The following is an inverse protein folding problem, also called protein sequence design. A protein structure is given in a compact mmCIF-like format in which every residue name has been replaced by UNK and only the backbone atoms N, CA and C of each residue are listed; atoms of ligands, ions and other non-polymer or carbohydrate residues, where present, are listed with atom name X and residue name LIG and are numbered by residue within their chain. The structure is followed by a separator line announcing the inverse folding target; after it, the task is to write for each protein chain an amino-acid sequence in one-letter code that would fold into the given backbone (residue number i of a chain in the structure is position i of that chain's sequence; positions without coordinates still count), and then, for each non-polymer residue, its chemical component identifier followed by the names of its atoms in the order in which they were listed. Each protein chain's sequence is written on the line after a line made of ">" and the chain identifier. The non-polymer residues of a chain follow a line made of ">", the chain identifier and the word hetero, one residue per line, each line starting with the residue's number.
data_IF_081209944896
#
_entry.id   IF_081209944896
#
_cell.length_a   1.000
_cell.length_b   1.000
_cell.length_c   1.000
_cell.angle_alpha   90.00
_cell.angle_beta   90.00
_cell.angle_gamma   90.00
#
_symmetry.space_group_name_H-M   'P 1'
#
loop_
_entity.id
_entity.type
_entity.pdbx_description
1 polymer ?
#
# COMPACT_ATOMS: atom_id res chain seq x y z
N UNK A 1 3.11 15.25 24.59
CA UNK A 1 3.01 13.85 23.89
C UNK A 1 2.56 14.19 22.01
N UNK A 2 3.62 13.40 21.07
CA UNK A 2 3.07 13.66 19.63
C UNK A 2 2.97 12.38 19.06
N UNK A 3 2.58 12.92 17.79
CA UNK A 3 2.11 11.49 16.93
C UNK A 3 2.18 11.96 15.11
N UNK A 4 2.75 11.33 14.52
CA UNK A 4 2.78 11.19 12.84
C UNK A 4 1.46 11.09 12.73
N UNK A 5 1.04 11.60 11.57
CA UNK A 5 -0.56 11.05 11.05
C UNK A 5 -0.29 11.53 9.14
N UNK A 6 -1.10 10.20 8.82
CA UNK A 6 -1.78 10.53 7.53
C UNK A 6 -2.97 9.89 7.19
N UNK A 7 -3.53 10.96 6.61
CA UNK A 7 -5.54 10.79 6.33
C UNK A 7 -6.25 11.06 5.17
N UNK A 8 -6.65 9.99 4.41
CA UNK A 8 -6.63 10.02 3.01
C UNK A 8 -8.32 9.75 3.30
N UNK A 9 -9.05 10.69 2.61
CA UNK A 9 -10.95 10.12 2.00
C UNK A 9 -10.38 9.95 0.33
N UNK A 10 -10.75 9.02 0.31
CA UNK A 10 -11.09 7.83 -0.87
C UNK A 10 -12.77 8.53 -1.68
N UNK A 11 -13.05 9.31 -2.80
CA UNK A 11 -14.44 9.20 -3.18
C UNK A 11 -14.62 7.64 -4.48
N UNK A 12 -14.90 6.42 -3.96
CA UNK A 12 -15.03 5.41 -4.57
C UNK A 12 -16.26 5.40 -6.02
N UNK A 13 -16.33 6.17 -6.54
CA UNK A 13 -17.06 6.88 -7.96
C UNK A 13 -16.07 6.88 -8.71
N UNK A 14 -15.05 8.11 -8.01
CA UNK A 14 -14.37 8.76 -9.27
C UNK A 14 -12.82 8.33 -8.84
N UNK A 15 -12.66 7.60 -8.24
CA UNK A 15 -11.08 7.46 -7.92
C UNK A 15 -10.50 8.63 -7.25
N UNK A 16 -10.98 9.78 -6.79
CA UNK A 16 -10.31 10.89 -6.53
C UNK A 16 -9.87 10.99 -4.99
N UNK A 17 -8.70 11.26 -4.38
CA UNK A 17 -8.03 11.16 -3.18
C UNK A 17 -8.41 12.51 -2.93
N UNK A 18 -8.39 12.85 -1.50
CA UNK A 18 -7.74 13.81 -0.46
C UNK A 18 -6.73 13.41 0.28
N UNK A 19 -6.01 13.92 0.69
CA UNK A 19 -5.07 13.30 1.58
C UNK A 19 -3.91 14.19 2.01
N UNK A 20 -4.66 14.08 3.43
CA UNK A 20 -3.19 15.59 4.55
C UNK A 20 -2.04 14.72 5.48
N UNK A 21 -0.98 15.02 4.82
CA UNK A 21 -0.23 14.73 6.00
C UNK A 21 0.93 15.24 6.51
N UNK A 22 0.41 15.19 8.02
CA UNK A 22 0.71 15.63 9.26
C UNK A 22 2.19 15.05 9.98
N UNK A 23 3.40 15.24 9.48
CA UNK A 23 4.38 14.92 10.05
C UNK A 23 5.05 13.35 9.91
N UNK A 24 3.50 12.51 8.73
CA UNK A 24 4.31 11.28 8.64
C UNK A 24 4.85 10.89 7.37
N UNK A 25 5.18 9.87 6.81
CA UNK A 25 6.53 9.47 5.74
C UNK A 25 5.48 9.78 4.48
N UNK A 26 6.04 9.98 3.58
CA UNK A 26 5.24 10.56 2.09
C UNK A 26 4.55 9.49 2.09
N UNK A 27 3.51 9.57 1.30
CA UNK A 27 2.28 8.89 0.43
C UNK A 27 3.06 8.94 -0.55
N UNK A 28 3.14 7.66 -1.41
CA UNK A 28 3.95 6.90 -2.57
C UNK A 28 2.63 6.56 -3.52
N UNK A 29 2.60 7.71 -4.65
CA UNK A 29 1.43 7.08 -6.16
C UNK A 29 2.78 6.40 -7.03
N UNK A 30 1.95 5.26 -7.03
CA UNK A 30 2.35 4.74 -8.74
C UNK A 30 1.24 4.36 -9.66
N UNK A 31 1.51 5.63 -10.75
CA UNK A 31 0.38 5.31 -11.97
C UNK A 31 0.84 4.09 -12.51
N UNK A 32 -0.09 3.44 -13.81
CA UNK A 32 0.04 2.18 -14.57
C UNK A 32 1.18 1.81 -15.44
N UNK A 33 2.19 3.33 -15.60
CA UNK A 33 3.12 3.11 -16.59
C UNK A 33 4.59 3.56 -15.10
N UNK A 34 4.28 3.14 -14.00
CA UNK A 34 5.48 3.46 -13.28
C UNK A 34 5.89 4.54 -13.09
N UNK A 35 5.19 6.08 -13.04
CA UNK A 35 5.57 7.15 -12.94
C UNK A 35 5.46 7.40 -11.67
N UNK A 36 6.21 7.54 -10.86
CA UNK A 36 5.65 7.98 -9.02
C UNK A 36 5.32 9.06 -8.61
N UNK A 37 4.76 9.49 -7.67
CA UNK A 37 4.21 10.98 -7.44
C UNK A 37 4.35 10.86 -5.66
N UNK A 38 5.13 11.82 -4.98
CA UNK A 38 5.08 11.71 -3.57
C UNK A 38 4.63 12.74 -2.80
N UNK A 39 3.92 12.33 -1.89
CA UNK A 39 2.64 13.39 -0.88
C UNK A 39 3.41 13.37 0.41
N UNK A 40 4.51 14.21 0.37
CA UNK A 40 5.32 15.06 1.92
C UNK A 40 4.23 15.77 2.58
N UNK A 41 4.72 15.38 4.30
CA UNK A 41 4.21 16.17 5.19
C UNK A 41 4.36 17.75 5.05
N UNK A 42 2.44 18.30 5.23
CA UNK A 42 2.53 19.75 4.95
C UNK A 42 2.83 20.54 6.46
N UNK A 43 3.65 20.32 7.11
CA UNK A 43 3.58 20.29 8.57
C UNK A 43 4.79 19.57 9.74
N UNK A 44 4.81 19.86 11.04
CA UNK A 44 5.16 19.11 12.18
C UNK A 44 3.86 17.93 12.59
N UNK A 45 4.66 16.74 12.86
CA UNK A 45 3.73 15.82 13.68
C UNK A 45 2.52 16.54 14.50
N UNK A 46 1.45 15.38 14.51
CA UNK A 46 0.59 16.97 15.69
C UNK A 46 0.90 16.65 17.60
N UNK A 47 0.35 17.94 17.67
CA UNK A 47 0.49 18.09 19.22
C UNK A 47 2.26 18.60 19.44
N UNK A 48 3.23 18.52 18.24
CA UNK A 48 4.67 19.89 18.48
C UNK A 48 4.09 21.12 18.43
N UNK A 49 3.38 21.44 18.04
CA UNK A 49 3.07 23.24 17.72
C UNK A 49 1.40 23.38 17.56
N UNK A 50 0.93 24.49 18.67
CA UNK A 50 -0.32 24.91 18.72
C UNK A 50 -0.33 25.65 17.11
N UNK A 51 -2.08 25.77 16.48
CA UNK A 51 -2.36 26.03 15.51
C UNK A 51 -1.83 25.85 14.10
N UNK A 52 -0.77 24.88 14.26
CA UNK A 52 -0.79 24.50 12.76
C UNK A 52 -1.94 24.03 11.85
N UNK A 53 -2.12 24.89 10.95
CA UNK A 53 -3.04 24.20 9.95
C UNK A 53 -2.11 23.40 9.00
N UNK A 54 -2.74 21.96 8.31
CA UNK A 54 -2.08 21.51 7.57
C UNK A 54 -2.90 21.36 6.16
N UNK A 55 -2.33 21.29 4.99
CA UNK A 55 -2.91 21.42 3.55
C UNK A 55 -2.88 20.14 3.06
N UNK A 56 -4.46 19.64 2.59
CA UNK A 56 -4.26 18.69 1.78
C UNK A 56 -3.92 18.89 0.20
N UNK A 57 -3.72 17.64 -0.26
CA UNK A 57 -4.09 17.13 -1.12
C UNK A 57 -4.78 16.57 -2.32
N UNK A 58 -5.50 17.12 -3.47
CA UNK A 58 -6.70 16.59 -4.36
C UNK A 58 -5.73 15.69 -5.18
N UNK A 59 -5.78 14.55 -5.72
CA UNK A 59 -5.57 13.71 -7.08
C UNK A 59 -6.40 12.62 -6.92
N UNK A 60 -6.19 12.67 -8.33
CA UNK A 60 -6.99 11.33 -9.05
C UNK A 60 -5.50 9.73 -9.23
N UNK A 61 -6.22 8.39 -8.61
CA UNK A 61 -5.20 7.18 -8.63
C UNK A 61 -5.42 7.42 -10.07
N UNK A 62 -6.17 7.55 -11.21
CA UNK A 62 -5.84 6.99 -12.76
C UNK A 62 -5.46 5.83 -12.41
N UNK A 63 -6.22 4.90 -12.44
CA UNK A 63 -5.40 3.34 -12.37
C UNK A 63 -4.78 2.83 -11.84
N UNK A 64 -4.34 3.72 -11.10
CA UNK A 64 -2.71 3.32 -10.12
C UNK A 64 -3.02 3.05 -8.40
N UNK A 65 -1.71 2.49 -8.09
CA UNK A 65 -1.88 2.27 -6.33
C UNK A 65 -1.60 3.51 -5.78
N UNK A 66 -2.06 3.45 -4.16
CA UNK A 66 -1.24 4.43 -3.56
C UNK A 66 -0.74 3.71 -2.01
N UNK A 67 0.27 3.74 -2.04
CA UNK A 67 1.50 3.34 -0.98
C UNK A 67 1.23 3.99 0.28
N UNK A 68 1.11 3.65 1.43
CA UNK A 68 1.16 4.13 2.89
C UNK A 68 2.05 3.15 3.75
N UNK A 69 2.42 3.91 4.55
CA UNK A 69 3.86 2.82 4.97
C UNK A 69 4.51 3.34 6.72
N UNK A 70 4.54 2.79 7.19
CA UNK A 70 5.55 3.26 8.73
C UNK A 70 6.77 2.93 8.56
N UNK A 71 7.53 3.74 8.90
CA UNK A 71 8.92 3.69 9.16
C UNK A 71 9.74 2.49 9.23
N UNK A 72 9.39 1.56 9.95
CA UNK A 72 9.58 0.08 9.84
C UNK A 72 9.56 -0.50 8.68
N UNK A 73 9.01 -0.39 7.79
CA UNK A 73 9.03 -0.94 6.27
C UNK A 73 10.29 -0.49 5.93
N UNK A 74 10.52 1.49 5.91
CA UNK A 74 11.66 2.08 5.08
C UNK A 74 13.07 1.66 6.34
N UNK A 75 12.95 1.67 7.41
CA UNK A 75 14.02 1.26 8.06
C UNK A 75 14.63 -0.45 8.06
N UNK A 76 13.46 -0.81 7.48
CA UNK A 76 13.84 -2.62 7.21
C UNK A 76 15.70 -2.87 6.38
N UNK A 77 16.22 -3.36 6.84
CA UNK A 77 17.62 -3.79 6.32
C UNK A 77 17.50 -5.24 5.48
N UNK A 78 18.10 -3.82 4.23
CA UNK A 78 18.02 -4.74 3.22
C UNK A 78 19.55 -4.92 2.28
N UNK A 79 20.36 -5.87 2.19
CA UNK A 79 21.62 -6.01 1.79
C UNK A 79 22.57 -4.78 2.80
N UNK A 80 22.10 -5.31 3.96
CA UNK A 80 23.43 -3.99 5.06
C UNK A 80 23.44 -2.76 5.12
N UNK A 81 21.99 -2.23 4.55
CA UNK A 81 21.50 -1.00 4.23
C UNK A 81 19.92 -0.68 4.46
N UNK A 82 19.23 0.49 5.34
CA UNK A 82 18.32 0.76 5.47
C UNK A 82 17.38 0.45 3.69
N UNK A 83 16.19 0.11 3.45
CA UNK A 83 15.49 -0.22 2.33
C UNK A 83 15.43 1.38 2.33
N UNK A 84 14.99 2.74 2.84
CA UNK A 84 14.99 3.75 2.70
C UNK A 84 13.33 3.58 1.47
N UNK A 85 12.88 5.20 1.34
CA UNK A 85 11.53 5.33 0.84
C UNK A 85 12.16 5.14 -1.05
N UNK A 86 12.91 5.32 -1.31
CA UNK A 86 13.80 5.22 -2.73
C UNK A 86 14.30 3.92 -3.16
N UNK A 87 14.28 2.96 -1.96
CA UNK A 87 14.37 1.24 -2.31
C UNK A 87 12.90 0.43 -2.39
N UNK A 88 12.39 1.05 -1.17
CA UNK A 88 10.84 0.76 -1.76
C UNK A 88 9.99 0.88 -3.29
N UNK A 89 10.11 2.40 -2.93
CA UNK A 89 9.67 2.72 -4.41
C UNK A 89 10.53 1.62 -5.87
N UNK A 90 11.36 1.58 -6.01
CA UNK A 90 12.52 1.08 -6.61
C UNK A 90 11.83 -0.53 -6.79
N UNK A 91 12.05 -0.87 -5.28
CA UNK A 91 10.81 -2.41 -5.34
C UNK A 91 9.73 -2.82 -5.98
N UNK A 92 8.96 -1.33 -5.66
CA UNK A 92 6.85 -1.67 -6.34
C UNK A 92 7.20 -1.27 -7.66
N UNK A 93 7.88 -0.52 -8.02
CA UNK A 93 8.09 -0.35 -9.74
C UNK A 93 8.26 -1.92 -10.42
N UNK A 94 9.50 -2.79 -9.79
CA UNK A 94 9.73 -3.67 -10.73
C UNK A 94 8.56 -4.39 -10.52
N UNK A 95 7.54 -4.58 -9.91
CA UNK A 95 6.40 -5.42 -9.37
C UNK A 95 5.19 -4.68 -9.69
N UNK A 96 5.06 -3.63 -10.72
CA UNK A 96 4.16 -2.91 -10.64
C UNK A 96 2.97 -3.47 -11.75
N UNK A 97 3.79 -4.02 -12.62
CA UNK A 97 2.41 -4.65 -13.76
C UNK A 97 1.81 -6.38 -12.85
N UNK A 98 2.01 -6.66 -11.75
CA UNK A 98 1.86 -8.01 -11.13
C UNK A 98 0.07 -7.35 -9.81
N UNK A 99 0.07 -8.80 -9.78
CA UNK A 99 -1.36 -8.21 -9.20
C UNK A 99 -1.30 -8.23 -7.52
N UNK A 100 -2.18 -7.16 -6.68
CA UNK A 100 -1.69 -6.39 -5.54
C UNK A 100 -1.00 -7.39 -4.68
N UNK A 101 -1.56 -8.89 -4.78
CA UNK A 101 -1.05 -9.85 -3.63
C UNK A 101 0.30 -9.86 -3.61
N UNK A 102 0.99 -10.18 -4.76
CA UNK A 102 2.35 -10.05 -5.47
C UNK A 102 3.33 -9.07 -5.18
N UNK A 103 2.79 -8.09 -5.18
CA UNK A 103 3.75 -6.88 -5.12
C UNK A 103 3.69 -6.83 -3.03
N UNK A 104 2.54 -6.84 -2.76
CA UNK A 104 2.34 -6.88 -1.63
C UNK A 104 3.73 -8.17 -0.54
N UNK A 105 3.56 -9.22 -1.35
CA UNK A 105 4.16 -10.48 -1.01
C UNK A 105 6.16 -9.79 -1.29
N UNK A 106 5.54 -9.15 -2.37
CA UNK A 106 7.05 -9.35 -2.86
C UNK A 106 7.85 -7.89 -1.75
N UNK A 107 7.71 -6.75 -1.14
CA UNK A 107 7.46 -6.07 -0.18
C UNK A 107 7.86 -7.06 1.01
N UNK A 108 6.83 -7.46 1.60
CA UNK A 108 6.82 -8.53 2.72
C UNK A 108 7.93 -9.40 2.63
N UNK A 109 8.43 -9.94 1.78
CA UNK A 109 9.62 -10.99 1.66
C UNK A 109 10.80 -10.22 1.84
N UNK A 110 11.32 -8.99 1.27
CA UNK A 110 12.12 -7.98 1.43
C UNK A 110 12.56 -7.22 2.60
N UNK A 111 11.20 -7.11 3.41
CA UNK A 111 11.66 -6.49 4.55
C UNK A 111 11.31 -7.53 6.05
N UNK A 112 11.49 -8.58 5.47
CA UNK A 112 11.35 -9.42 6.95
C UNK A 112 12.85 -9.57 7.82
N UNK A 113 12.23 -9.04 9.39
CA UNK A 113 13.50 -9.15 9.92
C UNK A 113 14.30 -9.87 9.94
N UNK A 114 15.40 -9.94 10.14
CA UNK A 114 16.78 -11.32 10.16
C UNK A 114 16.69 -12.08 11.37
N UNK A 115 16.55 -12.92 11.87
CA UNK A 115 16.97 -13.72 12.95
C UNK A 115 18.07 -12.99 14.02
N UNK A 116 17.31 -12.66 15.20
CA UNK A 116 17.87 -11.69 16.14
C UNK A 116 18.03 -10.08 16.27
N UNK A 117 17.14 -9.17 14.69
CA UNK A 117 17.58 -8.20 14.51
C UNK A 117 15.49 -7.75 15.76
N UNK A 118 15.88 -6.26 16.17
CA UNK A 118 14.83 -5.28 16.44
C UNK A 118 13.74 -5.49 15.67
N UNK A 119 12.56 -6.05 16.22
CA UNK A 119 11.04 -5.46 15.27
C UNK A 119 10.58 -4.50 15.54
N UNK A 120 10.45 -3.94 14.76
CA UNK A 120 9.35 -2.60 14.65
C UNK A 120 8.14 -3.26 14.09
N UNK A 121 7.30 -2.33 14.38
CA UNK A 121 5.72 -2.43 13.91
C UNK A 121 5.78 -1.99 12.35
N UNK A 122 5.78 -3.25 11.45
CA UNK A 122 5.53 -3.09 10.05
C UNK A 122 4.37 -2.99 9.55
N UNK A 123 4.02 -2.14 9.19
CA UNK A 123 2.13 -1.19 8.60
C UNK A 123 2.68 -0.99 6.76
N UNK A 124 2.02 -1.50 5.75
CA UNK A 124 2.03 -1.53 5.05
C UNK A 124 0.49 -1.10 4.27
N UNK A 125 0.02 -0.17 3.50
CA UNK A 125 -1.48 -0.26 3.46
C UNK A 125 -1.35 0.00 1.72
N UNK A 126 -2.01 -0.74 0.55
CA UNK A 126 -2.38 0.28 -0.75
C UNK A 126 -3.81 0.05 -0.69
N UNK A 127 -3.81 1.29 -1.85
CA UNK A 127 -5.39 1.28 -2.33
C UNK A 127 -4.91 1.37 -4.23
N UNK A 128 -5.19 0.26 -4.31
CA UNK A 128 -5.17 -0.07 -5.79
C UNK A 128 -6.13 0.58 -6.75
N UNK A 129 -6.42 1.19 -7.64
CA UNK A 129 -7.70 1.78 -7.78
C UNK A 129 -7.91 1.23 -9.89
N UNK A 130 -9.23 0.48 -9.80
CA UNK A 130 -9.13 0.33 -11.49
C UNK A 130 -10.51 0.89 -11.54
N UNK A 131 -10.82 1.15 -12.62
CA UNK A 131 -12.08 1.63 -13.48
C UNK A 131 -12.65 0.58 -13.99
N UNK A 132 -13.90 0.28 -13.45
CA UNK A 132 -14.61 -0.35 -13.81
C UNK A 132 -14.59 -1.80 -14.90
N UNK A 133 -12.92 -2.61 -14.16
CA UNK A 133 -13.27 -4.04 -14.22
C UNK A 133 -14.64 -4.73 -13.27
N UNK A 134 -15.19 -4.82 -14.11
CA UNK A 134 -16.17 -6.01 -13.42
C UNK A 134 -15.09 -7.22 -13.03
N UNK A 135 -15.36 -7.63 -12.21
CA UNK A 135 -14.64 -9.04 -11.11
C UNK A 135 -15.15 -9.77 -12.30
N UNK A 136 -14.95 -10.31 -13.98
CA UNK A 136 -14.56 -11.58 -14.79
C UNK A 136 -14.24 -12.50 -14.22
N UNK A 137 -15.04 -13.56 -13.64
CA UNK A 137 -14.88 -14.71 -12.97
C UNK A 137 -14.28 -15.38 -12.03
N UNK A 138 -15.14 -14.79 -10.68
CA UNK A 138 -14.69 -16.42 -9.66
C UNK A 138 -15.93 -17.17 -9.59
N UNK A 139 -16.07 -17.39 -10.96
CA UNK A 139 -16.93 -18.86 -10.71
C UNK A 139 -16.26 -20.13 -11.99
N UNK A 140 -15.33 -20.62 -10.76
CA UNK A 140 -14.92 -21.88 -11.83
C UNK A 140 -13.92 -22.73 -10.85
N UNK A 141 -14.84 -23.18 -9.44
CA UNK A 141 -14.10 -23.78 -8.67
C UNK A 141 -15.45 -24.30 -7.68
N UNK A 142 -16.51 -24.64 -8.37
CA UNK A 142 -17.18 -25.65 -7.35
C UNK A 142 -18.39 -26.13 -8.07
N UNK A 143 -18.34 -26.89 -9.08
CA UNK A 143 -19.51 -27.79 -9.52
C UNK A 143 -19.34 -29.01 -9.67
N UNK A 144 -18.59 -30.16 -8.88
CA UNK A 144 -18.12 -31.37 -9.08
C UNK A 144 -18.10 -32.47 -7.96
N UNK A 145 -18.64 -32.43 -7.51
CA UNK A 145 -19.16 -33.40 -6.44
C UNK A 145 -20.45 -33.42 -5.58
N UNK A 146 -21.38 -34.18 -6.76
CA UNK A 146 -22.42 -34.89 -6.17
C UNK A 146 -22.61 -35.98 -7.14
N UNK A 147 -22.40 -37.42 -6.93
CA UNK A 147 -23.31 -38.10 -6.09
C UNK A 147 -23.97 -39.49 -6.38
N UNK A 148 -22.94 -40.22 -7.11
CA UNK A 148 -23.32 -41.80 -7.67
C UNK A 148 -23.56 -42.86 -6.64
N UNK A 149 -24.47 -42.85 -6.23
CA UNK A 149 -24.44 -43.83 -4.89
C UNK A 149 -25.00 -45.58 -5.74
N UNK A 150 -24.75 -46.80 -5.13
CA UNK A 150 -24.38 -48.57 -4.99
C UNK A 150 -26.12 -48.42 -5.70
N UNK A 151 -25.81 -49.61 -6.20
CA UNK A 151 -26.99 -50.68 -6.42
C UNK A 151 -26.24 -52.08 -7.51
N UNK A 152 -25.78 -53.01 -6.72
CA UNK A 152 -25.32 -54.36 -7.09
C UNK A 152 -26.91 -54.88 -6.25
N UNK A 153 -27.73 -56.24 -7.62
CA UNK A 153 -28.63 -57.08 -6.83
C UNK A 153 -29.80 -56.96 -6.34
#
# INVERSE_FOLDING_TARGET
>A
MFVTMILGVLEPRSGTVTLVNAGHLPAVQLAPGGAERRYAAHGPPLGILPGVKYTAETFSLREGALYLFTDGVTEAEVLGHELGIDGLVRLLRLVHGDTLERRLHAVLERVRPREGSPRDDLTLMVVDWHAGRERAGDETADAGRTGGARRHA
#
